data_IF_983309338395
#
_entry.id   IF_983309338395
#
_cell.length_a   1.000
_cell.length_b   1.000
_cell.length_c   1.000
_cell.angle_alpha   90.00
_cell.angle_beta   90.00
_cell.angle_gamma   90.00
#
_symmetry.space_group_name_H-M   'P 1'
#
loop_
_entity.id
_entity.type
_entity.pdbx_description
1 polymer ?
#
# COMPACT_ATOMS: atom_id res chain seq x y z
N UNK A 1 -37.71 26.63 -46.48
CA UNK A 1 -38.23 25.89 -45.51
C UNK A 1 -38.04 24.89 -44.66
N UNK A 2 -37.53 25.53 -43.34
CA UNK A 2 -36.46 24.62 -42.19
C UNK A 2 -37.32 23.06 -42.32
N UNK A 3 -36.43 21.77 -42.04
CA UNK A 3 -36.86 20.89 -41.19
C UNK A 3 -36.49 20.61 -40.54
N UNK A 4 -37.65 20.74 -39.20
CA UNK A 4 -37.52 20.46 -38.15
C UNK A 4 -36.52 19.25 -37.44
N UNK A 5 -35.76 19.27 -37.28
CA UNK A 5 -35.34 18.19 -36.63
C UNK A 5 -35.48 17.93 -35.04
N UNK A 6 -36.44 17.29 -34.48
CA UNK A 6 -36.50 16.53 -33.00
C UNK A 6 -35.51 16.32 -32.18
N UNK A 7 -35.24 17.18 -30.90
CA UNK A 7 -34.06 16.46 -30.49
C UNK A 7 -34.87 15.46 -29.65
N UNK A 8 -34.08 13.98 -29.81
CA UNK A 8 -34.21 13.11 -29.09
C UNK A 8 -33.69 13.18 -28.27
N UNK A 9 -33.41 13.53 -26.46
CA UNK A 9 -32.69 13.59 -25.46
C UNK A 9 -33.18 12.25 -24.95
N UNK A 10 -32.19 11.11 -25.71
CA UNK A 10 -31.85 10.03 -24.95
C UNK A 10 -31.38 9.96 -23.41
N UNK A 11 -32.88 10.27 -22.51
CA UNK A 11 -32.63 9.93 -21.11
C UNK A 11 -31.71 8.13 -20.80
N UNK A 12 -30.91 8.23 -20.41
CA UNK A 12 -30.02 7.09 -20.09
C UNK A 12 -30.94 5.64 -19.59
N UNK A 13 -31.29 4.92 -19.85
CA UNK A 13 -32.44 3.71 -19.52
C UNK A 13 -31.63 2.79 -18.46
N UNK A 14 -31.92 3.76 -17.03
CA UNK A 14 -31.45 3.05 -15.96
C UNK A 14 -32.58 1.53 -15.61
N UNK A 15 -33.49 1.58 -16.82
CA UNK A 15 -34.59 0.32 -15.91
C UNK A 15 -33.88 -0.97 -17.24
N UNK A 16 -32.96 -0.96 -18.00
CA UNK A 16 -32.77 -1.48 -18.48
C UNK A 16 -31.64 -2.79 -18.17
N UNK A 17 -30.53 -1.84 -17.14
CA UNK A 17 -29.43 -2.57 -16.31
C UNK A 17 -30.54 -3.30 -14.99
N UNK A 18 -31.75 -2.65 -14.26
CA UNK A 18 -32.09 -3.24 -13.35
C UNK A 18 -33.22 -4.31 -13.76
N UNK A 19 -33.70 -4.72 -15.02
CA UNK A 19 -34.01 -5.94 -15.18
C UNK A 19 -33.44 -6.87 -15.49
N UNK A 20 -31.78 -6.46 -16.54
CA UNK A 20 -30.94 -7.60 -16.82
C UNK A 20 -30.32 -7.96 -15.43
N UNK A 21 -30.16 -6.99 -14.17
CA UNK A 21 -29.38 -7.62 -12.77
C UNK A 21 -30.42 -8.29 -12.31
N UNK A 22 -31.95 -8.33 -12.28
CA UNK A 22 -32.97 -9.04 -11.82
C UNK A 22 -32.90 -10.44 -13.01
N UNK A 23 -32.64 -10.43 -14.24
CA UNK A 23 -32.87 -11.39 -15.07
C UNK A 23 -31.68 -12.68 -14.70
N UNK A 24 -30.42 -12.15 -14.07
CA UNK A 24 -29.30 -12.94 -13.64
C UNK A 24 -28.76 -13.19 -12.42
N UNK A 25 -29.87 -13.00 -11.65
CA UNK A 25 -29.56 -11.83 -10.30
C UNK A 25 -28.86 -13.52 -9.46
N UNK A 26 -29.63 -14.45 -10.06
CA UNK A 26 -28.92 -16.16 -9.08
C UNK A 26 -27.24 -16.22 -9.26
N UNK A 27 -27.41 -15.95 -10.22
CA UNK A 27 -25.50 -16.27 -10.87
C UNK A 27 -25.16 -14.92 -10.35
N UNK A 28 -25.56 -13.48 -10.56
CA UNK A 28 -25.01 -12.32 -9.84
C UNK A 28 -24.64 -12.66 -8.47
N UNK A 29 -25.59 -12.68 -7.85
CA UNK A 29 -25.56 -13.57 -6.26
C UNK A 29 -24.43 -14.64 -5.91
N UNK A 30 -24.57 -15.45 -6.88
CA UNK A 30 -23.33 -16.44 -6.24
C UNK A 30 -21.86 -15.77 -7.20
N UNK A 31 -21.76 -15.23 -8.04
CA UNK A 31 -20.23 -14.78 -8.17
C UNK A 31 -19.92 -13.53 -7.06
N UNK A 32 -20.82 -12.93 -6.62
CA UNK A 32 -20.62 -11.95 -5.62
C UNK A 32 -19.88 -12.89 -4.43
N UNK A 33 -21.36 -13.66 -4.09
CA UNK A 33 -21.02 -14.91 -3.44
C UNK A 33 -19.72 -15.04 -2.86
N UNK A 34 -19.31 -16.21 -4.33
CA UNK A 34 -17.76 -16.55 -4.57
C UNK A 34 -16.49 -15.40 -4.22
N UNK A 35 -16.75 -14.06 -5.19
CA UNK A 35 -15.82 -13.02 -4.74
C UNK A 35 -15.51 -12.63 -3.25
N UNK A 36 -17.27 -12.70 -2.34
CA UNK A 36 -17.09 -12.48 -0.46
C UNK A 36 -15.87 -13.50 -0.19
N UNK A 37 -16.08 -14.97 -0.62
CA UNK A 37 -15.61 -15.91 -0.25
C UNK A 37 -14.51 -16.15 0.05
N UNK A 38 -14.22 -15.66 -1.24
CA UNK A 38 -12.43 -16.27 -2.03
C UNK A 38 -11.50 -14.83 -1.78
N UNK A 39 -12.11 -13.78 -2.37
CA UNK A 39 -11.55 -12.75 -2.42
C UNK A 39 -11.01 -11.61 -1.62
N UNK A 40 -12.36 -11.14 -1.01
CA UNK A 40 -12.02 -10.70 0.34
C UNK A 40 -11.36 -10.58 1.40
N UNK A 41 -11.24 -11.89 1.61
CA UNK A 41 -10.01 -13.01 2.55
C UNK A 41 -9.08 -12.20 2.57
N UNK A 42 -8.86 -12.03 1.22
CA UNK A 42 -7.00 -12.11 0.29
C UNK A 42 -6.38 -10.71 0.75
N UNK A 43 -7.33 -9.94 0.56
CA UNK A 43 -7.78 -8.16 1.08
C UNK A 43 -8.00 -7.85 2.26
N UNK A 44 -8.44 -8.65 3.38
CA UNK A 44 -8.37 -8.38 4.51
C UNK A 44 -7.24 -8.87 5.50
N UNK A 45 -5.97 -9.73 4.59
CA UNK A 45 -5.06 -9.61 5.00
C UNK A 45 -4.30 -8.76 5.96
N UNK A 46 -3.10 -9.00 6.79
CA UNK A 46 -2.38 -7.76 7.50
C UNK A 46 -1.30 -7.73 6.54
N UNK A 47 -1.25 -6.41 5.86
CA UNK A 47 -0.23 -5.52 5.60
C UNK A 47 1.04 -4.89 6.57
N UNK A 48 2.15 -4.47 6.15
CA UNK A 48 2.71 -3.94 6.60
C UNK A 48 2.39 -2.04 6.85
N UNK A 49 1.80 -1.70 5.94
CA UNK A 49 1.04 -0.46 5.64
C UNK A 49 -0.30 -0.36 7.04
N UNK A 50 -0.77 -1.57 7.11
CA UNK A 50 -1.92 -1.92 7.70
C UNK A 50 -1.76 -1.58 9.29
N UNK A 51 -0.34 -2.18 9.67
CA UNK A 51 0.37 -2.22 11.08
C UNK A 51 0.80 -0.59 11.66
N UNK A 52 0.77 0.51 10.96
CA UNK A 52 1.33 1.40 10.91
C UNK A 52 0.26 2.31 11.86
N UNK A 53 0.68 3.04 12.40
CA UNK A 53 -0.02 3.81 13.99
C UNK A 53 -0.93 4.98 13.12
N UNK A 54 -1.73 5.62 13.56
CA UNK A 54 -2.07 6.93 12.83
C UNK A 54 -1.04 8.02 13.12
N UNK A 55 -0.74 8.66 12.18
CA UNK A 55 0.22 9.50 11.45
C UNK A 55 -0.31 11.22 11.55
N UNK A 56 -0.12 12.11 12.37
CA UNK A 56 -0.11 13.21 11.95
C UNK A 56 -0.42 13.90 10.24
N UNK A 57 -0.41 14.53 9.93
CA UNK A 57 -0.11 15.40 8.20
C UNK A 57 1.31 15.17 8.07
N UNK A 58 1.75 16.12 8.67
CA UNK A 58 3.78 15.94 8.25
C UNK A 58 4.19 14.59 8.39
N UNK A 59 4.10 14.09 9.37
CA UNK A 59 4.18 12.33 9.67
C UNK A 59 4.05 11.28 8.76
N UNK A 60 2.52 11.92 7.65
CA UNK A 60 2.16 10.92 6.90
C UNK A 60 3.05 11.38 5.37
N UNK A 61 2.98 12.49 5.55
CA UNK A 61 4.23 13.04 4.12
C UNK A 61 5.38 12.65 4.24
N UNK A 62 5.66 12.53 5.57
CA UNK A 62 7.42 11.84 5.57
C UNK A 62 7.16 10.30 5.21
N UNK A 63 6.59 9.70 5.61
CA UNK A 63 6.09 8.20 5.31
C UNK A 63 5.77 8.33 3.67
N UNK A 64 5.17 8.97 3.01
CA UNK A 64 4.76 8.92 1.98
C UNK A 64 5.94 9.16 1.13
N UNK A 65 7.13 9.75 1.51
CA UNK A 65 8.11 10.63 0.07
C UNK A 65 8.90 9.01 0.83
N UNK A 66 9.09 8.35 1.98
CA UNK A 66 10.27 7.22 2.13
C UNK A 66 9.92 6.03 1.39
N UNK A 67 8.49 5.68 1.75
CA UNK A 67 8.23 4.62 1.37
C UNK A 67 7.07 4.22 -0.05
N UNK A 68 6.88 5.37 -0.50
CA UNK A 68 6.79 5.27 -1.86
C UNK A 68 8.35 5.82 -3.06
N UNK A 69 9.16 5.85 -1.99
CA UNK A 69 10.58 6.22 -3.09
C UNK A 69 10.65 4.57 -3.91
N UNK A 70 11.34 4.64 -5.33
CA UNK A 70 11.22 3.45 -6.11
C UNK A 70 12.40 3.86 -6.93
N UNK A 71 13.69 4.65 -6.34
CA UNK A 71 15.00 4.35 -6.98
C UNK A 71 14.79 5.22 -8.28
N UNK A 72 16.11 5.30 -8.35
CA UNK A 72 16.39 6.55 -9.65
C UNK A 72 16.41 6.13 -10.84
N UNK A 73 15.48 5.09 -11.25
CA UNK A 73 15.49 4.44 -12.36
C UNK A 73 13.66 4.55 -12.62
N UNK A 74 12.66 4.81 -11.63
CA UNK A 74 11.42 4.27 -11.65
C UNK A 74 11.30 3.02 -12.33
N UNK A 75 12.18 2.06 -11.72
CA UNK A 75 12.21 0.51 -12.00
C UNK A 75 10.86 -0.17 -11.11
N UNK A 76 10.15 0.59 -10.50
CA UNK A 76 8.62 0.32 -9.59
C UNK A 76 8.83 -0.89 -8.41
N UNK A 77 10.10 -1.06 -8.04
CA UNK A 77 10.05 -1.53 -6.82
C UNK A 77 10.30 -0.31 -5.40
N UNK A 78 9.55 0.01 -4.59
CA UNK A 78 9.58 0.85 -3.96
C UNK A 78 9.90 0.29 -2.27
N UNK A 79 10.58 1.00 -1.62
CA UNK A 79 10.71 0.91 -0.47
C UNK A 79 9.67 0.21 0.63
N UNK A 80 8.43 0.01 0.39
CA UNK A 80 7.15 -0.61 0.85
C UNK A 80 7.35 -1.81 0.21
N UNK A 81 7.95 -2.31 -0.87
CA UNK A 81 7.93 -3.52 -1.74
C UNK A 81 9.30 -3.78 -1.26
N UNK A 82 10.05 -3.29 -1.30
CA UNK A 82 11.31 -3.95 -0.91
C UNK A 82 11.61 -4.53 0.52
N UNK A 83 11.00 -4.28 1.88
CA UNK A 83 10.41 -4.31 3.01
C UNK A 83 9.48 -5.50 3.15
N UNK A 84 8.63 -5.09 2.39
CA UNK A 84 7.66 -6.20 1.96
C UNK A 84 8.24 -7.34 1.80
N UNK A 85 8.83 -7.81 1.18
CA UNK A 85 9.59 -8.78 0.18
C UNK A 85 10.69 -9.56 0.96
N UNK A 86 10.76 -8.21 1.83
CA UNK A 86 12.01 -9.14 2.55
C UNK A 86 11.64 -9.94 3.91
N UNK A 87 10.21 -9.37 4.32
CA UNK A 87 9.54 -10.32 5.24
C UNK A 87 8.53 -11.60 4.77
N UNK A 88 8.65 -11.41 3.90
CA UNK A 88 8.09 -12.44 2.84
C UNK A 88 8.85 -13.52 2.65
N UNK A 89 9.81 -13.51 2.33
CA UNK A 89 11.28 -14.25 2.43
C UNK A 89 11.32 -14.62 3.19
N UNK A 90 11.46 -13.80 4.31
CA UNK A 90 11.78 -14.62 5.66
C UNK A 90 10.92 -15.46 6.70
N UNK A 91 9.74 -15.52 6.04
CA UNK A 91 8.61 -16.27 7.04
C UNK A 91 7.76 -16.67 5.35
N UNK A 92 8.35 -17.16 4.60
CA UNK A 92 7.51 -18.04 3.20
C UNK A 92 6.48 -19.00 4.17
N UNK A 93 5.11 -18.63 3.16
CA UNK A 93 4.12 -19.10 3.48
C UNK A 93 3.59 -19.49 4.81
N UNK A 94 3.52 -17.60 5.88
CA UNK A 94 3.07 -17.59 6.77
C UNK A 94 2.31 -16.31 6.41
N UNK A 95 1.36 -16.51 7.11
CA UNK A 95 0.68 -15.04 7.34
C UNK A 95 1.23 -14.23 8.38
N UNK A 96 2.10 -13.81 8.38
CA UNK A 96 3.09 -12.94 9.15
C UNK A 96 2.02 -11.84 10.33
N UNK A 97 1.62 -10.92 9.45
CA UNK A 97 0.79 -9.81 9.94
C UNK A 97 -0.09 -10.64 11.03
N UNK A 98 -0.69 -11.32 10.54
CA UNK A 98 -2.06 -11.85 11.48
C UNK A 98 -1.39 -12.42 12.46
N UNK A 99 -0.30 -12.76 12.71
CA UNK A 99 0.54 -13.52 13.80
C UNK A 99 0.09 -12.42 14.97
N UNK A 100 -0.07 -12.86 16.24
CA UNK A 100 -0.34 -12.24 17.43
C UNK A 100 1.04 -11.94 18.00
N UNK A 101 2.17 -12.60 17.94
CA UNK A 101 3.55 -12.35 18.43
C UNK A 101 3.96 -11.53 17.18
N UNK A 102 3.46 -11.06 16.22
CA UNK A 102 3.47 -10.04 15.14
C UNK A 102 3.59 -8.25 15.94
N UNK A 103 4.53 -7.71 15.80
CA UNK A 103 4.34 -6.30 16.13
C UNK A 103 5.22 -5.34 14.91
N UNK A 104 4.38 -4.34 14.16
CA UNK A 104 5.00 -3.33 13.81
C UNK A 104 5.39 -2.35 14.29
N UNK A 105 6.19 -1.41 14.99
CA UNK A 105 6.49 0.00 15.17
C UNK A 105 6.87 0.89 14.25
N UNK A 106 6.23 1.72 14.07
CA UNK A 106 6.76 2.94 13.44
C UNK A 106 6.62 4.33 14.43
N UNK A 107 8.33 4.85 14.11
CA UNK A 107 7.72 6.07 14.54
C UNK A 107 8.70 7.28 13.40
N UNK A 108 7.91 8.12 13.85
CA UNK A 108 8.47 9.58 12.75
C UNK A 108 8.74 10.31 13.96
N UNK A 109 10.18 11.11 13.67
CA UNK A 109 10.64 12.26 14.56
C UNK A 109 11.58 13.20 14.19
N UNK A 110 10.44 14.72 14.36
CA UNK A 110 11.47 16.16 13.58
C UNK A 110 12.67 15.81 14.36
N UNK A 111 14.14 16.12 13.34
CA UNK A 111 15.27 16.34 13.91
C UNK A 111 15.41 17.60 13.50
N UNK A 112 15.05 18.33 12.51
CA UNK A 112 14.44 19.86 12.40
C UNK A 112 12.85 20.25 11.46
N UNK A 113 13.32 21.33 11.00
CA UNK A 113 12.09 21.81 10.21
C UNK A 113 11.72 21.00 9.12
N UNK A 114 12.99 20.13 8.06
CA UNK A 114 12.92 20.19 7.31
C UNK A 114 12.71 18.47 6.81
N UNK A 115 13.84 17.84 8.35
CA UNK A 115 14.69 17.05 8.40
C UNK A 115 13.59 15.82 9.38
N UNK A 116 13.43 14.27 8.97
CA UNK A 116 12.54 13.55 10.08
C UNK A 116 13.47 12.45 10.05
N UNK A 117 13.60 12.01 11.25
CA UNK A 117 14.52 10.46 11.35
C UNK A 117 12.61 9.33 11.54
N UNK A 118 12.53 8.42 10.62
CA UNK A 118 11.77 7.09 10.58
C UNK A 118 12.31 5.99 11.16
N UNK A 119 11.95 5.72 11.96
CA UNK A 119 12.61 3.90 12.46
C UNK A 119 11.33 3.15 12.26
N UNK A 120 11.22 2.36 11.65
CA UNK A 120 10.57 1.06 11.59
C UNK A 120 11.29 -0.54 12.42
N UNK A 121 10.46 -0.69 13.55
CA UNK A 121 11.09 -2.14 14.11
C UNK A 121 9.96 -2.99 13.28
N UNK A 122 10.23 -4.35 13.18
CA UNK A 122 9.57 -5.29 12.80
C UNK A 122 9.93 -6.43 13.55
N UNK A 123 8.97 -6.63 14.54
CA UNK A 123 9.56 -7.89 15.56
C UNK A 123 8.23 -9.30 15.29
N UNK A 124 8.58 -10.47 15.19
CA UNK A 124 8.24 -11.56 14.69
C UNK A 124 8.09 -12.93 16.09
N UNK A 125 8.12 -13.89 16.16
CA UNK A 125 8.31 -15.09 16.71
C UNK A 125 9.85 -15.39 16.76
N UNK A 126 10.46 -15.15 15.83
CA UNK A 126 11.59 -15.77 14.98
C UNK A 126 12.58 -14.84 14.70
N UNK A 127 12.79 -13.62 14.89
CA UNK A 127 13.55 -12.58 14.31
C UNK A 127 12.47 -10.98 14.54
N UNK A 128 13.79 -10.36 14.24
CA UNK A 128 13.41 -8.83 14.44
C UNK A 128 14.22 -8.04 13.26
N UNK A 129 13.67 -6.69 12.14
CA UNK A 129 13.96 -6.37 11.71
C UNK A 129 14.11 -4.88 12.14
N UNK A 130 15.21 -4.20 11.73
CA UNK A 130 15.25 -2.56 12.53
C UNK A 130 15.59 -1.75 11.24
N UNK A 131 15.08 -0.67 10.87
CA UNK A 131 14.96 0.05 9.90
C UNK A 131 14.86 1.59 11.01
N UNK A 132 16.44 1.92 10.25
CA UNK A 132 16.01 3.60 10.49
C UNK A 132 16.88 5.02 9.03
N UNK A 133 16.05 5.95 8.74
CA UNK A 133 16.25 6.76 7.83
C UNK A 133 16.04 7.79 8.24
N UNK A 134 16.59 8.65 7.99
CA UNK A 134 16.32 10.17 7.59
C UNK A 134 15.69 10.88 5.88
N UNK A 135 14.48 11.31 6.21
CA UNK A 135 13.75 12.08 5.42
C UNK A 135 14.27 13.63 5.57
N UNK A 136 14.62 13.98 4.37
CA UNK A 136 14.37 15.45 4.20
C UNK A 136 12.80 15.93 3.05
N UNK A 137 11.78 16.25 3.91
CA UNK A 137 10.56 16.86 3.13
C UNK A 137 10.65 17.89 2.23
N UNK A 138 11.89 18.65 1.77
CA UNK A 138 11.63 19.41 0.49
C UNK A 138 12.82 18.83 -0.52
N UNK A 139 13.62 18.33 -0.22
CA UNK A 139 14.29 17.32 -0.92
C UNK A 139 14.13 16.28 -1.82
N UNK A 140 13.34 15.44 -0.82
CA UNK A 140 12.76 14.49 -1.00
C UNK A 140 14.11 13.12 -1.01
N UNK A 141 15.50 14.19 -0.18
CA UNK A 141 16.45 13.14 0.10
C UNK A 141 16.14 11.95 1.37
N UNK A 142 16.71 10.50 0.77
CA UNK A 142 16.55 9.70 2.04
C UNK A 142 17.76 9.16 2.67
N UNK A 143 18.50 8.95 2.97
CA UNK A 143 19.71 8.93 4.07
C UNK A 143 19.09 7.54 5.26
N UNK A 144 20.24 6.25 4.92
CA UNK A 144 20.12 5.17 5.80
C UNK A 144 20.80 5.11 6.74
N UNK A 145 20.59 5.40 7.87
CA UNK A 145 21.13 5.15 9.62
C UNK A 145 21.73 4.33 9.51
N UNK A 146 21.39 3.05 9.20
CA UNK A 146 21.79 1.88 9.54
C UNK A 146 22.08 0.51 8.10
N UNK A 147 22.89 -0.81 8.88
CA UNK A 147 23.22 -1.54 7.45
C UNK A 147 21.56 -1.88 7.15
N UNK A 148 20.83 -2.03 7.40
CA UNK A 148 19.74 -2.92 7.10
C UNK A 148 18.59 -1.88 5.89
N UNK A 149 18.95 -0.69 6.62
CA UNK A 149 18.56 0.11 5.80
C UNK A 149 18.80 0.72 4.62
N UNK A 150 20.05 0.23 4.75
CA UNK A 150 21.06 0.77 3.58
C UNK A 150 20.76 0.09 2.71
N UNK A 151 21.33 -1.35 3.15
CA UNK A 151 20.32 -2.88 2.44
C UNK A 151 19.26 -2.14 1.50
N UNK A 152 18.03 -1.95 2.12
CA UNK A 152 16.73 -1.66 1.28
C UNK A 152 16.54 -0.63 0.15
N UNK A 153 17.47 0.64 0.63
CA UNK A 153 17.98 1.44 -0.37
C UNK A 153 18.67 0.93 -1.39
N UNK A 154 19.58 0.35 -1.25
CA UNK A 154 20.56 -0.28 -2.44
C UNK A 154 19.66 -1.36 -3.31
N UNK A 155 18.46 -1.58 -2.74
CA UNK A 155 18.08 -3.02 -3.41
C UNK A 155 16.85 -1.97 -4.20
N UNK A 156 16.57 -1.07 -3.58
CA UNK A 156 15.35 -0.30 -4.71
C UNK A 156 16.18 1.05 -5.68
N UNK A 157 17.25 0.98 -5.31
CA UNK A 157 17.94 2.20 -5.96
C UNK A 157 18.96 0.86 -7.34
N UNK A 158 18.98 -0.20 -7.26
CA UNK A 158 19.47 -1.26 -8.29
C UNK A 158 18.75 -2.08 -9.15
N UNK A 159 17.12 -2.06 -8.86
CA UNK A 159 16.21 -3.06 -8.91
C UNK A 159 16.24 -2.42 -10.65
N UNK A 160 16.14 -3.57 -11.39
CA UNK A 160 16.11 -3.45 -12.69
C UNK A 160 15.24 -4.83 -13.51
#
# INVERSE_FOLDING_TARGET
MRKDREKDTVKPKKSEFKAFLKKRAPIYLGIVGLFVLFVVPEFTKGSLESSFPELTVNEQKVIDILMGYDGPNDSGLTVMDAITNKISDEYPDEKIYDNKKTKVELTVSSINSEEYQVILNFKSHNGEMNYDWNVNTKSEEITSNNPESKYIMNLVDFYD
#
